data_IF_529322475531
#
_entry.id   IF_529322475531
#
_cell.length_a   1.000
_cell.length_b   1.000
_cell.length_c   1.000
_cell.angle_alpha   90.00
_cell.angle_beta   90.00
_cell.angle_gamma   90.00
#
_symmetry.space_group_name_H-M   'P 1'
#
loop_
_entity.id
_entity.type
_entity.pdbx_description
1 polymer ?
#
# COMPACT_ATOMS: atom_id res chain seq x y z
N UNK A 1 6.65 -12.32 14.11
CA UNK A 1 7.89 -10.66 14.95
C UNK A 1 7.54 -10.04 13.36
N UNK A 2 6.51 -10.23 12.29
CA UNK A 2 6.52 -9.07 11.23
C UNK A 2 4.62 -8.64 10.98
N UNK A 3 4.18 -9.41 11.28
CA UNK A 3 2.45 -9.53 11.30
C UNK A 3 1.96 -8.74 12.34
N UNK A 4 2.69 -8.15 13.27
CA UNK A 4 2.01 -7.45 14.71
C UNK A 4 1.94 -5.97 13.60
N UNK A 5 3.45 -5.59 13.22
CA UNK A 5 3.11 -4.02 12.37
C UNK A 5 2.43 -3.96 11.10
N UNK A 6 1.97 -5.51 10.42
CA UNK A 6 0.80 -5.61 9.54
C UNK A 6 -0.40 -5.79 9.52
N UNK A 7 -0.95 -5.53 10.32
CA UNK A 7 -2.68 -5.75 10.50
C UNK A 7 -3.59 -6.25 9.74
N UNK A 8 -3.34 -5.65 8.37
CA UNK A 8 -3.88 -5.43 6.63
C UNK A 8 -3.81 -6.83 6.18
N UNK A 9 -2.18 -7.78 6.72
CA UNK A 9 -2.16 -8.71 5.76
C UNK A 9 -3.14 -10.28 6.66
N UNK A 10 -3.24 -9.55 7.69
CA UNK A 10 -4.18 -10.93 8.87
C UNK A 10 -5.73 -10.00 7.99
N UNK A 11 -6.27 -9.07 7.87
CA UNK A 11 -7.38 -8.98 7.43
C UNK A 11 -8.20 -8.78 6.21
N UNK A 12 -7.06 -8.59 5.01
CA UNK A 12 -7.07 -8.85 3.86
C UNK A 12 -8.03 -9.58 3.29
N UNK A 13 -8.71 -9.76 1.99
CA UNK A 13 -9.56 -10.86 1.50
C UNK A 13 -8.39 -11.50 0.98
N UNK A 14 -8.78 -12.72 0.31
CA UNK A 14 -7.73 -13.66 -0.43
C UNK A 14 -7.51 -12.58 -2.12
N UNK A 15 -8.29 -12.14 -2.73
CA UNK A 15 -8.41 -11.49 -3.68
C UNK A 15 -7.54 -10.00 -3.50
N UNK A 16 -7.26 -9.21 -2.24
CA UNK A 16 -6.49 -8.30 -1.91
C UNK A 16 -4.85 -8.55 -1.13
N UNK A 17 -4.52 -10.06 -1.28
CA UNK A 17 -3.27 -10.33 -0.78
C UNK A 17 -2.30 -10.73 -1.77
N UNK A 18 -0.74 -9.79 -1.77
CA UNK A 18 0.23 -10.02 -2.68
C UNK A 18 0.46 -11.51 -2.47
N UNK A 19 1.12 -11.70 -3.78
CA UNK A 19 1.67 -12.88 -3.43
C UNK A 19 2.78 -13.19 -2.69
N UNK A 20 3.02 -14.40 -2.07
CA UNK A 20 4.28 -14.21 -1.29
C UNK A 20 5.80 -14.44 -1.32
N UNK A 21 6.16 -13.82 -0.41
CA UNK A 21 7.69 -13.12 -0.16
C UNK A 21 8.62 -14.28 -1.22
N UNK A 22 8.15 -15.69 -1.34
CA UNK A 22 9.21 -16.35 -2.16
C UNK A 22 8.88 -16.42 -3.16
N UNK A 23 7.75 -15.92 -3.72
CA UNK A 23 6.99 -15.97 -5.17
C UNK A 23 8.04 -15.41 -6.30
N UNK A 24 7.64 -15.88 -7.69
CA UNK A 24 8.65 -15.61 -8.85
C UNK A 24 7.84 -14.40 -9.44
N UNK A 25 6.88 -14.10 -8.74
CA UNK A 25 6.25 -12.99 -9.16
C UNK A 25 6.85 -11.13 -9.36
N UNK A 26 6.39 -10.78 -10.51
CA UNK A 26 6.88 -9.15 -10.67
C UNK A 26 6.02 -8.63 -10.97
N UNK A 27 4.60 -8.73 -10.80
CA UNK A 27 3.35 -7.84 -11.49
C UNK A 27 2.52 -8.58 -10.19
N UNK A 28 1.71 -7.58 -9.56
CA UNK A 28 0.41 -7.95 -9.05
C UNK A 28 -0.69 -7.29 -9.23
N UNK A 29 -1.88 -7.79 -10.10
CA UNK A 29 -2.55 -6.96 -10.54
C UNK A 29 -4.12 -7.21 -9.79
N UNK A 30 -4.53 -6.08 -8.96
CA UNK A 30 -5.82 -5.88 -8.51
C UNK A 30 -6.89 -5.46 -9.50
N UNK A 31 -7.93 -6.36 -9.97
CA UNK A 31 -9.04 -5.85 -10.88
C UNK A 31 -10.30 -6.27 -9.84
N UNK A 32 -11.26 -5.31 -10.26
CA UNK A 32 -12.51 -4.92 -9.37
C UNK A 32 -13.28 -4.04 -9.23
N UNK A 33 -14.70 -3.78 -9.52
CA UNK A 33 -15.03 -2.71 -9.47
C UNK A 33 -14.85 -1.79 -8.04
N UNK A 34 -16.17 -0.74 -8.37
CA UNK A 34 -16.19 -0.16 -6.97
C UNK A 34 -16.25 -0.32 -5.88
N UNK A 35 -15.65 0.29 -5.01
CA UNK A 35 -15.66 -0.45 -3.29
C UNK A 35 -15.13 -1.70 -3.35
N UNK A 36 -14.11 -2.61 -4.53
CA UNK A 36 -13.63 -3.54 -3.94
C UNK A 36 -12.01 -3.63 -3.38
N UNK A 37 -12.04 -2.40 -2.28
CA UNK A 37 -10.51 -2.04 -1.85
C UNK A 37 -9.58 -2.14 -2.54
N UNK A 38 -9.02 -1.96 -4.03
CA UNK A 38 -7.73 -2.08 -4.44
C UNK A 38 -6.81 -1.28 -4.42
N UNK A 39 -7.40 0.30 -3.85
CA UNK A 39 -6.52 1.58 -3.14
C UNK A 39 -6.12 1.16 -1.90
N UNK A 40 -6.74 0.66 -0.86
CA UNK A 40 -6.46 0.65 0.16
C UNK A 40 -5.32 -0.58 0.14
N UNK A 41 -5.46 -1.99 -0.24
CA UNK A 41 -4.80 -3.31 -0.89
C UNK A 41 -3.55 -2.82 -1.51
N UNK A 42 -3.41 -1.61 -2.32
CA UNK A 42 -1.98 -0.97 -2.82
C UNK A 42 -1.37 -0.18 -1.86
N UNK A 43 -2.13 0.35 -0.86
CA UNK A 43 -1.87 1.54 -0.25
C UNK A 43 -0.90 0.73 1.37
N UNK A 44 -1.51 -0.32 1.64
CA UNK A 44 -1.16 -1.27 2.48
C UNK A 44 0.63 -2.17 2.02
N UNK A 45 0.01 -2.84 0.78
CA UNK A 45 1.24 -3.33 0.18
C UNK A 45 2.69 -2.14 0.29
N UNK A 46 2.33 -1.02 -0.71
CA UNK A 46 3.35 -0.34 -0.70
C UNK A 46 4.24 0.40 0.67
N UNK A 47 3.02 -0.09 1.83
CA UNK A 47 4.23 0.66 3.06
C UNK A 47 4.62 -0.72 3.59
N UNK A 48 3.99 -1.66 3.80
CA UNK A 48 4.62 -3.04 3.73
C UNK A 48 6.03 -2.93 2.78
N UNK A 49 5.76 -3.15 1.87
CA UNK A 49 7.65 -3.35 0.70
C UNK A 49 8.39 -2.27 1.30
N UNK A 50 7.94 -0.99 1.78
CA UNK A 50 8.91 -0.09 2.47
C UNK A 50 9.73 -0.32 3.22
N UNK A 51 8.64 -0.69 4.72
CA UNK A 51 8.77 -1.09 5.95
C UNK A 51 9.98 -2.15 6.05
N UNK A 52 9.63 -3.53 4.81
CA UNK A 52 10.38 -4.95 5.00
C UNK A 52 11.50 -4.33 4.47
N UNK A 53 11.99 -3.13 3.89
CA UNK A 53 13.49 -2.94 3.42
C UNK A 53 13.30 -3.79 1.84
N UNK A 54 12.00 -3.92 1.12
CA UNK A 54 12.09 -4.62 -0.05
C UNK A 54 12.01 -3.56 -1.02
N UNK A 55 11.58 -2.14 -1.15
CA UNK A 55 12.05 -0.86 -2.01
C UNK A 55 11.73 0.34 -0.74
N UNK A 56 12.87 1.11 -1.48
CA UNK A 56 13.44 2.41 -0.90
C UNK A 56 12.72 3.37 -1.73
N UNK A 57 11.87 3.26 -2.97
CA UNK A 57 11.88 4.22 -4.02
C UNK A 57 10.23 3.70 -4.11
N UNK A 58 9.69 4.46 -4.23
CA UNK A 58 8.19 4.30 -4.90
C UNK A 58 7.61 5.84 -5.72
N UNK A 59 7.04 4.55 -7.60
CA UNK A 59 6.21 5.56 -8.36
C UNK A 59 4.64 5.40 -7.98
N UNK A 60 3.62 6.52 -7.89
CA UNK A 60 2.51 6.22 -7.61
C UNK A 60 1.86 7.23 -9.23
N UNK A 61 1.62 6.46 -10.08
CA UNK A 61 1.23 6.73 -11.30
C UNK A 61 -0.23 6.63 -11.55
N UNK A 62 -0.49 7.81 -12.47
CA UNK A 62 -2.57 7.54 -12.95
C UNK A 62 -2.55 8.65 -13.66
N UNK A 63 -3.70 8.97 -14.23
CA UNK A 63 -3.95 9.55 -15.32
C UNK A 63 -3.16 11.13 -15.11
N UNK A 64 -3.35 11.60 -14.16
CA UNK A 64 -3.06 12.88 -13.96
C UNK A 64 -2.42 13.09 -12.02
N UNK A 65 -1.29 14.53 -11.78
CA UNK A 65 -1.11 14.46 -10.58
C UNK A 65 -2.17 14.48 -9.73
N UNK A 66 -3.17 15.43 -9.86
CA UNK A 66 -4.49 15.49 -9.29
C UNK A 66 -4.68 14.03 -8.75
N UNK A 67 -5.17 13.36 -9.84
CA UNK A 67 -5.61 12.24 -9.76
C UNK A 67 -5.40 10.84 -8.30
N UNK A 68 -3.91 11.10 -8.86
CA UNK A 68 -2.93 10.19 -7.78
C UNK A 68 -2.74 11.22 -5.76
N UNK A 69 -2.94 12.46 -6.45
CA UNK A 69 -2.65 12.84 -5.06
C UNK A 69 -4.45 12.67 -4.28
N UNK A 70 -5.38 12.88 -4.85
CA UNK A 70 -6.75 12.53 -4.10
C UNK A 70 -7.08 11.19 -4.26
N UNK A 71 -6.45 10.51 -4.90
CA UNK A 71 -7.13 8.93 -4.61
C UNK A 71 -5.92 8.52 -3.77
N UNK A 72 -4.75 8.07 -3.74
CA UNK A 72 -3.53 7.07 -3.52
C UNK A 72 -2.86 7.89 -2.51
N UNK A 73 -2.86 9.30 -2.41
CA UNK A 73 -2.38 9.63 -1.32
C UNK A 73 -3.37 10.14 -0.10
N UNK A 74 -4.06 11.36 -0.51
CA UNK A 74 -4.97 11.62 0.64
C UNK A 74 -6.43 11.18 0.52
N UNK A 75 -6.75 10.55 -0.20
CA UNK A 75 -8.00 9.63 -0.15
C UNK A 75 -7.93 8.75 0.64
N UNK A 76 -9.73 8.47 0.72
CA UNK A 76 -10.11 7.40 2.10
C UNK A 76 -9.24 6.14 2.35
N UNK A 77 -8.56 5.71 1.19
CA UNK A 77 -7.82 4.52 1.27
C UNK A 77 -6.33 4.69 0.89
N UNK A 78 -6.02 6.22 1.07
CA UNK A 78 -4.40 6.23 0.29
C UNK A 78 -3.90 6.11 1.43
N UNK A 79 -2.44 6.46 1.30
CA UNK A 79 -1.45 6.55 1.95
C UNK A 79 -1.43 6.90 3.39
N UNK A 80 -1.73 8.67 3.61
CA UNK A 80 -2.07 9.48 4.41
C UNK A 80 -3.44 8.61 5.72
N UNK A 81 -3.73 7.86 5.24
CA UNK A 81 -4.85 7.42 5.91
C UNK A 81 -4.47 6.29 6.81
N UNK A 82 -3.90 5.47 6.21
CA UNK A 82 -3.08 4.01 6.63
C UNK A 82 -1.93 4.09 7.55
N UNK A 83 -1.60 5.49 7.64
CA UNK A 83 -0.28 5.80 8.25
C UNK A 83 -0.48 5.97 10.39
N UNK A 84 0.30 4.65 10.65
CA UNK A 84 -0.13 5.15 12.00
C UNK A 84 -0.08 6.81 12.62
N UNK A 85 -0.64 7.19 13.62
CA UNK A 85 -0.12 8.99 13.66
C UNK A 85 1.20 8.54 14.59
N UNK A 86 2.05 9.94 14.62
CA UNK A 86 3.16 9.95 15.39
C UNK A 86 4.42 8.74 15.10
N UNK A 87 4.45 7.99 14.48
CA UNK A 87 5.61 6.91 14.37
C UNK A 87 6.42 6.97 13.41
N UNK A 88 7.13 7.44 12.58
CA UNK A 88 7.78 7.78 11.42
C UNK A 88 7.76 8.74 10.48
N UNK A 89 8.16 10.19 11.25
CA UNK A 89 7.76 11.38 10.04
C UNK A 89 9.02 11.52 9.66
N UNK A 90 9.65 11.57 8.41
CA UNK A 90 10.90 11.78 7.77
C UNK A 90 11.36 13.21 8.22
N UNK A 91 12.63 12.92 8.94
CA UNK A 91 13.69 13.98 9.24
C UNK A 91 14.23 14.72 8.34
N UNK A 92 13.98 15.82 7.26
CA UNK A 92 14.19 16.80 6.48
C UNK A 92 15.68 17.21 6.81
N UNK A 93 17.02 16.95 6.58
CA UNK A 93 18.00 18.22 7.45
C UNK A 93 18.05 19.27 5.77
#
# INVERSE_FOLDING_TARGET
>A
MVLAQFPFLALARSDQRPPPPQSSWRNWLLLGGRGAGKTRAGAEWTRFSVLAGGCERVALVGPTLGDVREVMIEGPSGLRAIEPIGRERPVYH
#
